data_IF_722040655394
#
_entry.id   IF_722040655394
#
_cell.length_a   1.000
_cell.length_b   1.000
_cell.length_c   1.000
_cell.angle_alpha   90.00
_cell.angle_beta   90.00
_cell.angle_gamma   90.00
#
_symmetry.space_group_name_H-M   'P 1'
#
loop_
_entity.id
_entity.type
_entity.pdbx_description
1 polymer ?
#
# COMPACT_ATOMS: atom_id res chain seq x y z
N UNK A 1 -5.72 13.28 -8.79
CA UNK A 1 -5.65 13.82 -7.82
C UNK A 1 -6.68 13.23 -6.56
N UNK A 2 -6.80 12.54 -6.23
CA UNK A 2 -7.85 12.06 -5.20
C UNK A 2 -8.69 13.07 -4.21
N UNK A 3 -9.32 13.94 -4.31
CA UNK A 3 -9.62 15.24 -3.25
C UNK A 3 -10.76 14.67 -2.32
N UNK A 4 -9.70 14.89 -1.19
CA UNK A 4 -10.91 14.34 0.55
C UNK A 4 -11.99 14.65 0.79
N UNK A 5 -12.37 15.72 -0.04
CA UNK A 5 -13.85 15.69 -0.57
C UNK A 5 -14.92 15.11 -0.85
N UNK A 6 -14.27 14.04 -1.98
CA UNK A 6 -14.93 12.69 -2.47
C UNK A 6 -14.60 11.77 -1.96
N UNK A 7 -14.18 11.67 -0.63
CA UNK A 7 -13.96 10.04 0.44
C UNK A 7 -15.34 9.75 0.84
N UNK A 8 -15.97 8.56 0.87
CA UNK A 8 -17.93 8.38 1.46
C UNK A 8 -17.07 7.94 3.34
N UNK A 9 -17.47 8.87 3.94
CA UNK A 9 -17.32 8.51 5.67
C UNK A 9 -17.72 7.09 5.30
N UNK A 10 -16.28 6.17 6.25
CA UNK A 10 -16.04 5.05 6.46
C UNK A 10 -14.87 4.83 6.53
N UNK A 11 -14.22 3.26 7.17
CA UNK A 11 -13.41 2.82 7.74
C UNK A 11 -12.15 2.69 5.78
N UNK A 12 -11.06 2.59 5.89
CA UNK A 12 -10.50 2.88 4.42
C UNK A 12 -9.27 2.11 4.76
N UNK A 13 -8.90 1.43 3.72
CA UNK A 13 -7.14 0.36 4.00
C UNK A 13 -6.08 1.23 4.50
N UNK A 14 -5.59 0.59 5.09
CA UNK A 14 -4.44 1.07 5.52
C UNK A 14 -3.36 0.35 4.61
N UNK A 15 -3.09 -1.04 5.28
CA UNK A 15 -2.38 -2.00 4.89
C UNK A 15 -2.48 -2.97 4.95
N UNK A 16 -2.07 -4.36 4.41
CA UNK A 16 -1.91 -6.03 4.81
C UNK A 16 -0.79 -6.56 5.45
N UNK A 17 -0.67 -6.73 6.66
CA UNK A 17 0.68 -6.74 7.38
C UNK A 17 0.81 -8.41 7.46
N UNK A 18 1.64 -9.33 7.08
CA UNK A 18 1.93 -10.56 8.03
C UNK A 18 2.51 -9.97 8.80
N UNK A 19 2.10 -10.79 9.74
CA UNK A 19 2.83 -11.06 11.16
C UNK A 19 2.67 -12.57 12.10
N UNK A 20 3.99 -12.51 13.32
CA UNK A 20 4.14 -14.29 13.09
C UNK A 20 3.25 -13.92 15.14
N UNK A 21 3.08 -15.00 15.25
CA UNK A 21 2.27 -15.23 16.48
C UNK A 21 3.19 -15.42 17.84
N UNK A 22 4.40 -14.70 17.58
CA UNK A 22 4.95 -14.02 18.71
C UNK A 22 5.63 -12.47 18.43
N UNK A 23 4.32 -12.07 17.91
CA UNK A 23 4.06 -10.51 18.16
C UNK A 23 5.37 -9.58 17.35
N UNK A 24 6.25 -9.99 16.67
CA UNK A 24 7.44 -10.39 15.58
C UNK A 24 6.81 -10.03 14.24
N UNK A 25 6.87 -9.21 13.58
CA UNK A 25 6.42 -8.99 11.53
C UNK A 25 7.92 -8.92 10.85
N UNK A 26 7.42 -9.90 9.95
CA UNK A 26 8.60 -9.83 8.61
C UNK A 26 8.20 -8.63 7.94
N UNK A 27 9.21 -7.60 7.37
CA UNK A 27 8.98 -6.42 6.52
C UNK A 27 10.45 -6.54 5.87
N UNK A 28 9.93 -6.07 4.53
CA UNK A 28 11.09 -5.78 3.42
C UNK A 28 11.47 -6.74 3.36
N UNK A 29 11.00 -7.92 2.62
CA UNK A 29 11.61 -8.97 2.39
C UNK A 29 11.79 -9.34 0.73
N UNK A 30 12.43 -10.00 0.24
CA UNK A 30 13.24 -9.97 -1.31
C UNK A 30 11.62 -10.35 -2.27
N UNK A 31 11.51 -9.80 -3.34
CA UNK A 31 9.98 -9.64 -3.70
C UNK A 31 10.81 -9.04 -5.12
N UNK A 32 9.85 -9.08 -6.43
CA UNK A 32 9.53 -8.34 -7.68
C UNK A 32 9.10 -6.98 -7.23
N UNK A 33 9.40 -5.75 -7.63
CA UNK A 33 9.39 -4.66 -7.34
C UNK A 33 7.86 -4.50 -7.88
N UNK A 34 7.10 -3.19 -7.37
CA UNK A 34 5.80 -3.22 -7.14
C UNK A 34 5.84 -2.20 -9.31
N UNK A 35 4.63 -2.86 -9.67
CA UNK A 35 4.17 -2.57 -10.98
C UNK A 35 2.53 -2.14 -11.03
N UNK A 36 2.15 -1.09 -11.22
CA UNK A 36 1.36 -0.86 -11.46
C UNK A 36 0.07 -1.43 -12.32
N UNK A 37 1.03 -1.86 -13.46
CA UNK A 37 0.01 -2.54 -14.68
C UNK A 37 -0.60 -3.75 -14.27
N UNK A 38 0.10 -4.76 -13.26
CA UNK A 38 -0.25 -5.57 -12.36
C UNK A 38 -2.21 -5.63 -12.00
N UNK A 39 -2.04 -4.64 -10.92
CA UNK A 39 -2.96 -3.98 -10.41
C UNK A 39 -4.15 -2.74 -11.20
N UNK A 40 -3.49 -2.99 -12.25
CA UNK A 40 -4.43 -2.31 -13.51
C UNK A 40 -6.15 -1.99 -13.02
N UNK A 41 -6.39 -3.49 -13.12
CA UNK A 41 -7.74 -3.70 -13.01
C UNK A 41 -8.96 -3.18 -11.52
N UNK A 42 -7.94 -3.07 -10.81
CA UNK A 42 -8.12 -2.94 -9.48
C UNK A 42 -7.99 -1.42 -9.05
N UNK A 43 -7.44 -0.67 -9.43
CA UNK A 43 -7.48 0.83 -9.86
C UNK A 43 -8.26 1.78 -8.92
N UNK A 44 -9.80 1.88 -9.46
CA UNK A 44 -10.40 2.04 -9.29
C UNK A 44 -11.40 1.83 -8.18
N UNK A 45 -11.21 0.73 -7.30
CA UNK A 45 -11.39 0.26 -6.12
C UNK A 45 -10.36 0.53 -5.19
N UNK A 46 -9.33 0.37 -5.33
CA UNK A 46 -8.27 1.04 -4.74
C UNK A 46 -7.91 2.28 -4.35
N UNK A 47 -8.61 3.40 -5.63
CA UNK A 47 -8.88 4.94 -5.29
C UNK A 47 -9.79 5.11 -4.03
N UNK A 48 -11.01 4.40 -4.11
CA UNK A 48 -11.76 4.50 -3.43
C UNK A 48 -11.68 4.03 -1.87
N UNK A 49 -11.20 2.95 -1.46
CA UNK A 49 -11.33 2.07 -0.49
C UNK A 49 -9.85 1.90 -0.15
N UNK A 50 -8.95 2.26 -0.62
CA UNK A 50 -7.15 2.10 -0.62
C UNK A 50 -6.81 3.69 -0.68
N UNK A 51 -7.21 4.91 -0.40
CA UNK A 51 -6.71 6.04 -0.71
C UNK A 51 -5.39 6.35 0.20
N UNK A 52 -4.64 7.47 -0.26
CA UNK A 52 -3.82 7.70 0.63
C UNK A 52 -4.30 8.77 1.01
N UNK A 53 -4.10 9.65 2.46
CA UNK A 53 -4.12 10.78 2.92
C UNK A 53 -3.43 11.54 3.19
N UNK A 54 -1.63 10.88 2.63
CA UNK A 54 -0.63 11.72 3.00
C UNK A 54 -0.21 12.56 1.58
N UNK A 55 -0.29 13.78 1.88
CA UNK A 55 0.35 14.83 0.72
C UNK A 55 1.81 14.52 0.21
N UNK A 56 2.38 13.65 1.24
CA UNK A 56 4.06 13.00 0.67
C UNK A 56 3.77 11.91 0.18
N UNK A 57 4.88 11.86 -0.60
CA UNK A 57 5.12 10.69 -1.33
C UNK A 57 5.44 9.59 -0.38
N UNK A 58 5.31 8.00 -0.14
CA UNK A 58 6.12 7.14 0.75
C UNK A 58 6.79 6.47 0.59
N UNK A 59 7.81 6.53 1.43
CA UNK A 59 9.02 6.02 1.24
C UNK A 59 9.09 4.27 1.57
N UNK A 60 9.45 3.46 0.55
CA UNK A 60 9.95 2.08 0.39
C UNK A 60 11.12 1.58 1.25
N UNK A 61 10.90 0.39 1.31
CA UNK A 61 12.02 -0.08 2.06
C UNK A 61 13.45 0.28 1.44
N UNK A 62 14.15 0.75 0.05
CA UNK A 62 14.95 0.78 -0.36
C UNK A 62 15.50 2.01 -0.34
N UNK A 63 14.82 3.38 0.43
CA UNK A 63 14.69 4.99 0.82
C UNK A 63 14.01 5.53 -0.79
N UNK A 64 13.61 4.64 -1.92
CA UNK A 64 13.11 4.84 -2.83
C UNK A 64 11.54 5.79 -2.80
N UNK A 65 10.89 6.41 -3.90
CA UNK A 65 9.83 7.37 -3.26
C UNK A 65 8.72 6.99 -4.09
N UNK A 66 7.80 6.22 -3.67
CA UNK A 66 6.49 5.89 -4.02
C UNK A 66 4.80 6.38 -4.34
N UNK A 67 4.15 5.66 -4.88
CA UNK A 67 2.97 5.40 -5.05
C UNK A 67 2.60 4.71 -3.37
N UNK A 68 1.39 5.23 -2.41
CA UNK A 68 1.40 4.54 -1.32
C UNK A 68 1.26 2.92 -1.48
N UNK A 69 0.28 2.48 -2.14
CA UNK A 69 0.13 1.35 -2.67
C UNK A 69 1.87 0.44 -2.65
N UNK A 70 2.79 1.03 -3.65
CA UNK A 70 3.44 0.39 -3.69
C UNK A 70 4.59 0.62 -2.55
N UNK A 71 4.12 1.27 -1.48
CA UNK A 71 5.08 1.26 -0.12
C UNK A 71 4.45 -0.07 0.96
N UNK A 72 3.51 0.07 1.02
CA UNK A 72 2.30 -1.66 1.34
C UNK A 72 2.73 -2.45 0.73
N UNK A 73 3.41 -2.91 -0.67
CA UNK A 73 3.80 -4.23 -1.44
C UNK A 73 5.22 -4.37 -0.55
N UNK A 74 5.84 -3.38 -0.74
CA UNK A 74 7.54 -3.91 -0.51
C UNK A 74 7.47 -3.83 0.92
N UNK A 75 7.07 -3.22 1.63
CA UNK A 75 7.21 -3.28 2.97
C UNK A 75 6.41 -4.67 3.51
N UNK A 76 5.27 -4.99 3.02
CA UNK A 76 4.46 -6.21 3.49
C UNK A 76 4.61 -7.54 2.69
N UNK A 77 5.64 -7.50 1.79
CA UNK A 77 6.31 -8.95 0.74
C UNK A 77 5.89 -10.27 1.53
N UNK A 78 5.13 -11.00 1.74
CA UNK A 78 4.83 -12.29 2.12
C UNK A 78 3.20 -12.99 2.25
N UNK A 79 2.70 -12.33 1.17
CA UNK A 79 1.14 -12.62 1.22
C UNK A 79 1.10 -13.04 -0.51
N UNK A 80 2.21 -13.45 -0.91
CA UNK A 80 1.90 -14.24 -2.20
C UNK A 80 2.86 -15.96 -2.42
#
# INVERSE_FOLDING_TARGET
>A
MFSRENSPPGFTIHGLWPDYNDGSWPSCCSGPAFDEAEISTLLGALDQYWPTLSCSKSSTCHNKKGLFWAHEVDFSYNFV
#
